data_IF_503522319783
#
_entry.id   IF_503522319783
#
_cell.length_a   1.000
_cell.length_b   1.000
_cell.length_c   1.000
_cell.angle_alpha   90.00
_cell.angle_beta   90.00
_cell.angle_gamma   90.00
#
_symmetry.space_group_name_H-M   'P 1'
#
loop_
_entity.id
_entity.type
_entity.pdbx_description
1 polymer ?
#
# COMPACT_ATOMS: atom_id res chain seq x y z
N UNK A 1 5.39 53.65 5.67
CA UNK A 1 5.12 54.56 4.39
C UNK A 1 5.07 54.27 3.43
N UNK A 2 5.03 54.61 1.70
CA UNK A 2 5.15 54.12 0.63
C UNK A 2 5.45 53.07 -0.14
N UNK A 3 3.86 52.51 -0.22
CA UNK A 3 3.47 51.69 -1.16
C UNK A 3 3.88 51.84 -2.09
N UNK A 4 4.19 51.14 -3.57
CA UNK A 4 4.03 50.99 -4.86
C UNK A 4 3.75 49.84 -5.43
N UNK A 5 2.18 50.35 -5.78
CA UNK A 5 1.13 49.48 -6.31
C UNK A 5 1.66 49.56 -7.82
N UNK A 6 1.63 48.38 -8.70
CA UNK A 6 1.41 48.39 -10.27
C UNK A 6 0.02 47.29 -10.44
N UNK A 7 -0.93 48.08 -10.91
CA UNK A 7 -1.93 46.91 -12.02
C UNK A 7 -1.55 46.91 -13.16
N UNK A 8 -2.49 45.94 -13.77
CA UNK A 8 -2.88 46.01 -15.15
C UNK A 8 -3.67 44.75 -15.51
N UNK A 9 -4.76 45.37 -15.28
CA UNK A 9 -6.37 44.55 -15.94
C UNK A 9 -5.66 44.33 -17.71
N UNK A 10 -6.56 43.00 -17.69
CA UNK A 10 -7.13 43.22 -19.29
C UNK A 10 -8.39 41.71 -19.19
N UNK A 11 -9.31 42.55 -19.10
CA UNK A 11 -10.75 41.69 -19.24
C UNK A 11 -10.80 41.80 -21.08
N UNK A 12 -11.14 41.13 -21.68
CA UNK A 12 -11.68 40.80 -22.99
C UNK A 12 -13.59 40.07 -22.74
N UNK A 13 -14.57 40.52 -22.71
CA UNK A 13 -15.87 40.15 -23.13
C UNK A 13 -16.22 40.18 -24.48
N UNK A 14 -16.95 38.95 -24.77
CA UNK A 14 -18.44 38.73 -25.83
C UNK A 14 -18.15 38.85 -27.30
N UNK A 15 -18.95 38.71 -28.00
CA UNK A 15 -20.28 37.99 -27.94
C UNK A 15 -20.14 37.45 -29.50
N UNK A 16 -20.96 36.45 -30.43
CA UNK A 16 -22.08 36.10 -30.73
C UNK A 16 -22.58 34.91 -31.24
N UNK A 17 -23.79 34.47 -31.30
CA UNK A 17 -24.78 33.16 -31.26
C UNK A 17 -25.61 33.73 -33.23
N UNK A 18 -25.38 32.23 -33.74
CA UNK A 18 -26.60 31.32 -34.42
C UNK A 18 -26.42 31.57 -35.08
N UNK A 19 -27.61 30.58 -36.33
CA UNK A 19 -28.18 29.22 -35.95
C UNK A 19 -27.99 28.21 -37.37
N UNK A 20 -28.42 27.26 -36.79
CA UNK A 20 -29.42 26.20 -38.19
C UNK A 20 -28.17 25.16 -39.02
N UNK A 21 -28.42 23.80 -38.83
CA UNK A 21 -28.36 22.82 -40.10
C UNK A 21 -27.95 21.31 -40.00
N UNK A 22 -29.33 20.89 -39.50
CA UNK A 22 -29.23 19.20 -40.22
C UNK A 22 -29.40 18.37 -39.32
N UNK A 23 -29.91 17.25 -38.51
CA UNK A 23 -30.35 16.32 -37.93
C UNK A 23 -29.59 15.04 -38.88
N UNK A 24 -29.16 14.34 -38.49
CA UNK A 24 -29.17 12.32 -38.75
C UNK A 24 -28.91 11.79 -37.54
N UNK A 25 -30.13 10.96 -37.56
CA UNK A 25 -30.40 9.39 -36.58
C UNK A 25 -29.10 8.83 -37.05
N UNK A 26 -28.32 8.16 -36.34
CA UNK A 26 -27.84 7.29 -36.42
C UNK A 26 -27.75 6.44 -34.66
N UNK A 27 -28.50 4.99 -35.09
CA UNK A 27 -28.58 3.79 -33.84
C UNK A 27 -28.00 4.28 -32.49
N UNK A 28 -28.79 3.84 -31.62
CA UNK A 28 -28.47 3.13 -30.43
C UNK A 28 -27.07 2.07 -30.39
N UNK A 29 -26.25 2.37 -30.10
CA UNK A 29 -25.05 1.47 -29.54
C UNK A 29 -25.56 1.38 -27.88
N UNK A 30 -25.64 0.05 -27.60
CA UNK A 30 -25.55 -0.09 -25.76
C UNK A 30 -24.69 0.24 -24.87
N UNK A 31 -25.41 1.15 -24.32
CA UNK A 31 -24.27 1.66 -23.15
C UNK A 31 -23.71 -0.08 -22.08
N UNK A 32 -23.02 -0.67 -22.96
CA UNK A 32 -22.36 -1.25 -21.70
C UNK A 32 -22.03 -0.51 -20.53
N UNK A 33 -21.97 -0.84 -19.44
CA UNK A 33 -21.22 -0.23 -18.55
C UNK A 33 -19.96 -0.31 -18.16
N UNK A 34 -19.28 1.16 -18.88
CA UNK A 34 -18.02 1.12 -18.66
C UNK A 34 -17.35 0.91 -17.18
N UNK A 35 -16.79 -0.10 -18.05
CA UNK A 35 -15.32 -0.39 -16.61
C UNK A 35 -14.62 0.95 -15.76
N UNK A 36 -14.92 1.01 -15.13
CA UNK A 36 -14.37 2.31 -14.54
C UNK A 36 -12.66 1.40 -14.12
N UNK A 37 -12.02 1.81 -15.56
CA UNK A 37 -10.23 1.82 -15.65
C UNK A 37 -9.52 2.56 -14.16
N UNK A 38 -9.83 2.57 -12.95
CA UNK A 38 -9.28 2.68 -11.91
C UNK A 38 -7.88 2.88 -12.37
N UNK A 39 -7.14 4.33 -12.02
CA UNK A 39 -5.99 4.53 -12.68
C UNK A 39 -5.21 4.23 -11.16
N UNK A 40 -4.45 2.74 -11.13
CA UNK A 40 -4.05 2.07 -9.68
C UNK A 40 -3.14 2.99 -9.01
N UNK A 41 -2.16 4.15 -9.33
CA UNK A 41 -0.98 4.02 -8.76
C UNK A 41 -1.13 5.70 -7.21
N UNK A 42 -2.28 6.25 -8.10
CA UNK A 42 -2.93 7.59 -7.42
C UNK A 42 -3.38 7.32 -5.69
N UNK A 43 -4.05 5.95 -5.38
CA UNK A 43 -4.79 5.55 -4.69
C UNK A 43 -3.94 5.14 -3.53
N UNK A 44 -2.66 4.53 -3.56
CA UNK A 44 -1.53 3.65 -3.57
C UNK A 44 -1.33 4.47 -1.65
N UNK A 45 -1.71 5.17 -1.02
CA UNK A 45 -1.31 5.63 -0.18
C UNK A 45 -2.76 5.96 1.07
N UNK A 46 -3.63 6.08 0.31
CA UNK A 46 -5.10 6.63 0.81
C UNK A 46 -6.19 6.17 0.66
N UNK A 47 -6.40 4.93 -0.14
CA UNK A 47 -7.39 4.62 -0.31
C UNK A 47 -7.70 3.84 0.39
N UNK A 48 -9.14 4.39 0.56
CA UNK A 48 -10.43 3.85 1.88
C UNK A 48 -9.92 2.19 2.07
N UNK A 49 -9.88 1.55 2.96
CA UNK A 49 -9.67 -0.05 3.48
C UNK A 49 -11.01 -0.93 3.27
N UNK A 50 -11.94 -0.01 3.13
CA UNK A 50 -13.52 -0.43 2.73
C UNK A 50 -13.03 -0.97 1.21
N UNK A 51 -12.34 -0.44 0.50
CA UNK A 51 -12.82 -1.05 -0.84
C UNK A 51 -12.33 -2.32 -1.32
N UNK A 52 -11.73 -2.93 -0.14
CA UNK A 52 -11.58 -4.48 -0.05
C UNK A 52 -12.55 -5.33 0.76
N UNK A 53 -13.36 -4.47 1.19
CA UNK A 53 -14.75 -5.37 2.02
C UNK A 53 -15.54 -5.71 0.81
N UNK A 54 -16.14 -6.83 0.91
CA UNK A 54 -16.92 -7.28 0.13
C UNK A 54 -18.61 -7.15 0.05
N UNK A 55 -19.42 -6.87 -0.13
CA UNK A 55 -21.30 -6.59 -0.42
C UNK A 55 -21.49 -7.65 -0.82
N UNK A 56 -21.98 -8.88 0.25
CA UNK A 56 -22.28 -9.92 0.44
C UNK A 56 -24.41 -9.53 -0.02
N UNK A 57 -24.52 -8.32 -0.19
CA UNK A 57 -25.79 -7.73 -0.85
C UNK A 57 -25.95 -7.62 -1.95
N UNK A 58 -24.87 -7.04 -3.06
CA UNK A 58 -24.46 -7.17 -4.09
C UNK A 58 -24.40 -8.72 -4.97
N UNK A 59 -23.92 -9.58 -3.96
CA UNK A 59 -23.51 -10.53 -5.25
C UNK A 59 -24.66 -11.81 -5.43
N UNK A 60 -24.77 -12.19 -6.50
CA UNK A 60 -25.68 -13.19 -6.98
C UNK A 60 -25.92 -14.19 -6.25
N UNK A 61 -27.26 -15.37 -6.27
CA UNK A 61 -27.73 -15.90 -5.33
C UNK A 61 -26.67 -17.21 -5.17
N UNK A 62 -26.45 -17.80 -6.84
CA UNK A 62 -25.61 -18.70 -7.03
C UNK A 62 -24.88 -18.66 -6.68
N UNK A 63 -23.88 -17.56 -6.68
CA UNK A 63 -22.34 -17.35 -6.23
C UNK A 63 -22.25 -17.22 -4.42
N UNK A 64 -23.61 -16.75 -3.94
CA UNK A 64 -23.05 -17.03 -2.75
C UNK A 64 -23.34 -17.59 -1.86
N UNK A 65 -24.08 -19.26 -3.02
CA UNK A 65 -24.84 -20.31 -2.50
C UNK A 65 -22.99 -21.44 -2.75
N UNK A 66 -22.54 -20.94 -3.70
CA UNK A 66 -21.31 -21.94 -3.92
C UNK A 66 -20.11 -21.67 -3.30
N UNK A 67 -19.97 -20.11 -2.62
CA UNK A 67 -19.29 -19.81 -1.68
C UNK A 67 -19.52 -20.60 -0.29
N UNK A 68 -20.81 -20.71 0.01
CA UNK A 68 -21.37 -21.40 1.67
C UNK A 68 -20.81 -22.69 1.46
N UNK A 69 -21.29 -23.33 0.27
CA UNK A 69 -21.16 -24.60 -0.29
C UNK A 69 -19.51 -25.14 0.04
N UNK A 70 -18.61 -24.01 -0.64
CA UNK A 70 -16.88 -24.32 -0.43
C UNK A 70 -16.71 -24.07 0.79
N UNK A 71 -17.14 -23.47 1.34
CA UNK A 71 -17.24 -22.96 3.09
C UNK A 71 -17.11 -24.27 4.25
N UNK A 72 -17.96 -25.29 3.59
CA UNK A 72 -18.62 -26.00 4.87
C UNK A 72 -17.33 -27.29 4.49
N UNK A 73 -17.01 -27.63 5.62
CA UNK A 73 -15.89 -28.92 6.27
C UNK A 73 -16.75 -30.07 6.14
N UNK A 74 -16.09 -31.45 5.89
CA UNK A 74 -16.31 -32.32 4.84
C UNK A 74 -17.54 -33.10 6.00
N UNK A 75 -17.88 -32.85 7.32
CA UNK A 75 -18.67 -33.42 7.90
C UNK A 75 -20.29 -32.87 7.71
N UNK A 76 -20.40 -31.97 7.06
CA UNK A 76 -21.95 -31.21 6.86
C UNK A 76 -22.49 -32.77 5.52
N UNK A 77 -23.55 -32.92 5.73
CA UNK A 77 -24.77 -33.59 4.81
C UNK A 77 -24.68 -32.27 3.98
N UNK A 78 -23.95 -32.23 2.43
CA UNK A 78 -23.91 -31.41 1.73
C UNK A 78 -24.94 -31.02 0.58
N UNK A 79 -26.09 -32.18 1.05
CA UNK A 79 -26.95 -31.95 -0.28
C UNK A 79 -28.04 -31.75 0.53
N UNK A 80 -28.37 -31.76 1.85
CA UNK A 80 -29.19 -31.09 3.07
C UNK A 80 -28.87 -29.40 2.93
N UNK A 81 -27.84 -29.49 3.10
CA UNK A 81 -27.60 -27.78 2.59
C UNK A 81 -28.13 -27.32 1.59
N UNK A 82 -27.54 -27.63 0.83
CA UNK A 82 -27.86 -27.45 -0.93
C UNK A 82 -29.22 -27.34 -1.38
N UNK A 83 -30.15 -28.37 -0.58
CA UNK A 83 -31.72 -28.24 -0.35
C UNK A 83 -32.35 -26.88 0.44
N UNK A 84 -31.97 -26.74 1.71
CA UNK A 84 -32.48 -25.54 2.49
C UNK A 84 -31.59 -24.32 1.61
N UNK A 85 -30.59 -24.05 1.11
CA UNK A 85 -30.03 -23.53 0.24
C UNK A 85 -31.07 -22.53 -0.95
N UNK A 86 -32.11 -23.46 -1.17
CA UNK A 86 -32.73 -23.51 -2.51
C UNK A 86 -34.04 -22.89 -2.28
N UNK A 87 -34.23 -22.56 -0.68
CA UNK A 87 -34.99 -21.62 -0.35
C UNK A 87 -35.11 -20.45 -0.23
N UNK A 88 -35.28 -19.57 -1.09
CA UNK A 88 -35.36 -18.14 -1.40
C UNK A 88 -35.41 -17.41 0.27
N UNK A 89 -35.83 -17.39 1.21
CA UNK A 89 -36.22 -17.09 2.15
C UNK A 89 -35.22 -17.01 3.28
N UNK A 90 -34.11 -18.93 2.92
CA UNK A 90 -33.49 -18.81 3.76
C UNK A 90 -32.24 -17.96 3.27
N UNK A 91 -32.31 -18.20 1.94
CA UNK A 91 -31.27 -17.69 1.46
C UNK A 91 -30.97 -16.24 1.62
N UNK A 92 -31.83 -15.26 1.56
CA UNK A 92 -31.82 -14.07 2.31
C UNK A 92 -31.72 -13.42 3.37
N UNK A 93 -32.17 -14.36 4.67
CA UNK A 93 -31.76 -14.76 5.68
C UNK A 93 -30.14 -14.71 6.20
N UNK A 94 -29.90 -16.05 5.06
CA UNK A 94 -28.39 -15.91 5.58
C UNK A 94 -27.56 -14.85 4.81
N UNK A 95 -28.08 -14.34 4.04
CA UNK A 95 -27.32 -13.14 3.09
C UNK A 95 -27.07 -11.87 4.03
N UNK A 96 -28.13 -11.98 4.87
CA UNK A 96 -28.15 -10.84 5.57
C UNK A 96 -27.01 -10.77 6.77
N UNK A 97 -27.24 -11.75 7.14
CA UNK A 97 -26.79 -12.74 8.68
C UNK A 97 -24.76 -12.29 8.31
N UNK A 98 -24.51 -12.87 7.07
CA UNK A 98 -23.30 -12.89 6.65
C UNK A 98 -22.82 -11.86 6.29
N UNK A 99 -23.70 -10.50 5.87
CA UNK A 99 -23.57 -9.08 5.73
C UNK A 99 -23.31 -8.71 7.33
N UNK A 100 -23.92 -8.85 8.26
CA UNK A 100 -23.58 -8.20 9.48
C UNK A 100 -22.43 -9.15 10.10
N UNK A 101 -22.54 -10.03 9.39
CA UNK A 101 -20.85 -10.74 10.39
C UNK A 101 -19.41 -9.80 9.40
N UNK A 102 -20.20 -9.77 8.47
CA UNK A 102 -18.73 -9.22 7.31
C UNK A 102 -18.20 -7.74 8.27
N UNK A 103 -19.25 -6.88 8.34
CA UNK A 103 -19.35 -5.63 9.26
C UNK A 103 -18.83 -5.60 10.47
N UNK A 104 -19.10 -6.96 10.86
CA UNK A 104 -18.23 -6.92 12.53
C UNK A 104 -17.11 -7.16 12.38
N UNK A 105 -16.69 -8.13 11.89
CA UNK A 105 -15.53 -8.56 11.43
C UNK A 105 -14.19 -7.17 11.24
N UNK A 106 -14.66 -6.63 10.26
CA UNK A 106 -14.40 -5.25 9.35
C UNK A 106 -14.37 -4.12 10.61
N UNK A 107 -15.27 -4.30 11.62
CA UNK A 107 -15.39 -2.87 12.48
C UNK A 107 -14.48 -3.60 13.82
N UNK A 108 -13.92 -4.88 13.80
CA UNK A 108 -13.17 -5.41 14.89
C UNK A 108 -11.49 -5.46 14.16
N UNK A 109 -11.29 -5.87 13.05
CA UNK A 109 -10.12 -5.22 12.51
C UNK A 109 -9.51 -3.61 12.51
N UNK A 110 -10.56 -2.74 12.47
CA UNK A 110 -10.13 -1.35 12.73
C UNK A 110 -9.89 -1.05 14.07
N UNK A 111 -10.67 -1.56 14.58
CA UNK A 111 -10.35 -1.57 16.07
C UNK A 111 -9.11 -1.88 16.44
N UNK A 112 -9.11 -3.22 16.57
CA UNK A 112 -7.19 -3.79 16.59
C UNK A 112 -6.38 -2.80 16.23
N UNK A 113 -6.58 -2.51 14.75
CA UNK A 113 -5.68 -1.41 14.00
C UNK A 113 -5.34 0.26 15.02
N UNK A 114 -6.46 0.68 15.65
CA UNK A 114 -6.67 1.85 15.99
C UNK A 114 -5.77 1.80 17.58
N UNK A 115 -6.29 0.34 18.00
CA UNK A 115 -5.79 -0.01 19.47
C UNK A 115 -4.02 0.05 18.78
N UNK A 116 -3.76 -0.46 18.30
CA UNK A 116 -2.47 -0.84 18.04
C UNK A 116 -1.72 0.64 17.61
N UNK A 117 -2.53 1.94 17.18
CA UNK A 117 -2.04 3.09 16.87
C UNK A 117 -1.68 3.72 18.75
N UNK A 118 -2.64 3.36 18.84
CA UNK A 118 -2.97 4.33 20.46
C UNK A 118 -1.97 3.56 21.24
N UNK A 119 -1.41 2.54 21.24
CA UNK A 119 -0.63 2.35 22.08
C UNK A 119 1.42 2.58 21.42
N UNK A 120 1.53 2.20 20.18
CA UNK A 120 2.50 2.72 19.57
C UNK A 120 2.95 4.40 19.47
N UNK A 121 1.86 5.32 20.15
CA UNK A 121 1.65 6.99 20.36
C UNK A 121 1.89 6.82 21.74
N UNK A 122 1.37 6.14 22.75
CA UNK A 122 1.56 5.83 24.49
C UNK A 122 3.13 5.87 24.42
N UNK A 123 3.37 3.99 23.40
CA UNK A 123 5.27 3.98 23.92
C UNK A 123 5.84 4.61 23.90
N UNK A 124 6.14 5.01 22.10
CA UNK A 124 6.95 5.55 20.83
C UNK A 124 6.91 6.92 21.19
N UNK A 125 5.75 7.67 21.86
CA UNK A 125 5.83 9.32 21.87
C UNK A 125 5.41 9.99 20.27
N UNK A 126 5.12 8.98 19.61
CA UNK A 126 4.85 9.53 18.41
C UNK A 126 3.33 10.99 17.69
N UNK A 127 3.07 11.18 18.85
CA UNK A 127 1.49 11.90 18.77
C UNK A 127 2.00 13.40 17.58
N UNK A 128 1.25 13.21 16.62
CA UNK A 128 1.44 14.19 15.43
C UNK A 128 2.87 14.74 15.41
N UNK A 129 3.59 13.28 15.36
CA UNK A 129 5.25 13.39 15.12
C UNK A 129 4.82 13.70 13.55
N UNK A 130 5.76 15.32 13.45
CA UNK A 130 6.23 15.82 12.15
C UNK A 130 7.04 16.69 11.85
N UNK A 131 8.26 16.24 11.27
CA UNK A 131 9.54 17.74 10.90
C UNK A 131 8.87 18.47 9.91
N UNK A 132 10.03 20.06 9.36
CA UNK A 132 9.92 20.12 8.35
C UNK A 132 10.23 19.37 7.07
N UNK A 133 9.27 20.16 5.85
CA UNK A 133 9.39 19.47 4.44
C UNK A 133 11.03 19.52 4.60
N UNK A 134 11.90 20.44 4.56
CA UNK A 134 12.97 20.35 3.92
C UNK A 134 14.23 19.86 5.43
N UNK A 135 13.66 19.38 6.20
CA UNK A 135 14.16 18.36 6.88
C UNK A 135 13.94 16.49 6.54
N UNK A 136 12.61 16.59 5.97
CA UNK A 136 12.49 15.08 5.91
C UNK A 136 13.59 14.92 4.44
N UNK A 137 12.97 15.93 3.24
CA UNK A 137 13.72 15.72 2.44
C UNK A 137 15.42 15.60 2.41
N UNK A 138 16.22 16.52 3.31
CA UNK A 138 17.38 16.77 3.66
C UNK A 138 17.76 15.27 3.96
N UNK A 139 17.32 14.35 4.99
CA UNK A 139 17.15 13.10 5.81
C UNK A 139 16.95 11.94 4.75
N UNK A 140 16.14 12.07 3.81
CA UNK A 140 15.36 11.08 3.48
C UNK A 140 14.09 10.59 3.77
N UNK A 141 13.55 10.78 4.80
CA UNK A 141 12.43 10.61 5.73
C UNK A 141 11.09 10.72 5.39
N UNK A 142 9.83 10.44 5.76
CA UNK A 142 8.53 10.69 5.97
C UNK A 142 8.45 12.12 6.54
N UNK A 143 7.51 12.87 5.89
CA UNK A 143 7.42 14.29 6.39
C UNK A 143 6.31 14.51 7.88
N UNK A 144 5.53 13.34 7.57
CA UNK A 144 4.67 13.22 8.60
C UNK A 144 4.68 11.86 9.15
N UNK A 145 4.35 11.43 10.45
CA UNK A 145 4.72 10.20 10.88
C UNK A 145 3.53 9.86 12.49
N UNK A 146 2.45 9.11 12.30
CA UNK A 146 1.78 9.03 13.41
C UNK A 146 0.49 10.28 12.96
N UNK A 147 -0.64 10.28 14.18
CA UNK A 147 -1.72 10.77 14.13
C UNK A 147 -2.14 11.34 15.75
N UNK A 148 -2.56 12.57 15.93
CA UNK A 148 -2.95 13.18 17.05
C UNK A 148 -4.03 11.76 17.95
N UNK A 149 -3.90 12.30 19.00
CA UNK A 149 -4.27 11.27 20.11
C UNK A 149 -5.87 11.55 19.97
N UNK A 150 -6.34 12.78 19.81
CA UNK A 150 -7.85 12.90 20.38
C UNK A 150 -8.13 11.82 18.77
N UNK A 151 -7.59 12.08 17.74
CA UNK A 151 -8.48 11.06 16.44
C UNK A 151 -8.64 10.38 16.45
N UNK A 152 -7.18 9.37 17.26
CA UNK A 152 -6.76 8.20 17.52
C UNK A 152 -8.16 7.56 18.24
N UNK A 153 -8.22 8.28 19.26
CA UNK A 153 -9.41 7.97 20.31
C UNK A 153 -11.07 8.37 19.50
N UNK A 154 -10.95 8.91 19.18
CA UNK A 154 -12.42 9.11 18.49
C UNK A 154 -12.73 8.02 17.44
N UNK A 155 -11.41 7.23 17.16
CA UNK A 155 -12.00 6.71 15.85
C UNK A 155 -11.81 4.83 16.68
N UNK A 156 -11.19 4.81 17.64
CA UNK A 156 -11.67 3.28 18.79
C UNK A 156 -12.63 3.56 19.46
N UNK A 157 -13.86 4.87 19.60
CA UNK A 157 -14.96 4.79 20.34
C UNK A 157 -15.96 4.57 19.11
N UNK A 158 -15.98 5.51 18.41
CA UNK A 158 -16.61 5.19 16.88
C UNK A 158 -16.56 3.51 16.62
N UNK A 159 -15.64 2.54 16.30
CA UNK A 159 -15.44 1.27 16.35
C UNK A 159 -16.14 0.27 17.46
N UNK A 160 -15.54 0.38 18.58
CA UNK A 160 -16.19 0.23 19.71
C UNK A 160 -17.59 -0.12 19.69
N UNK A 161 -18.15 1.67 19.27
CA UNK A 161 -19.50 1.60 19.62
C UNK A 161 -20.20 1.11 17.96
N UNK A 162 -19.91 0.66 17.26
CA UNK A 162 -20.19 -0.19 15.77
C UNK A 162 -20.22 -1.53 16.02
N UNK A 163 -18.49 -1.73 16.48
CA UNK A 163 -19.29 -3.57 17.41
C UNK A 163 -20.24 -3.81 17.84
N UNK A 164 -20.63 -2.82 19.19
CA UNK A 164 -21.41 -3.46 19.81
C UNK A 164 -22.85 -3.06 19.27
N UNK A 165 -23.28 -1.96 18.29
CA UNK A 165 -24.69 -2.40 17.40
C UNK A 165 -24.40 -3.22 16.43
N UNK A 166 -23.44 -3.87 15.63
CA UNK A 166 -23.78 -4.30 14.74
C UNK A 166 -24.01 -6.06 15.88
N UNK A 167 -23.30 -6.34 16.79
CA UNK A 167 -23.27 -7.38 17.48
C UNK A 167 -24.74 -7.73 17.73
N UNK A 168 -25.35 -6.53 18.74
CA UNK A 168 -26.77 -6.58 18.68
C UNK A 168 -27.44 -6.98 17.58
N UNK A 169 -27.17 -6.13 16.50
CA UNK A 169 -28.05 -6.87 15.01
C UNK A 169 -27.91 -8.69 14.45
N UNK A 170 -26.21 -8.52 14.42
CA UNK A 170 -26.38 -10.23 14.82
C UNK A 170 -27.50 -11.25 15.73
N UNK A 171 -26.97 -10.68 16.41
CA UNK A 171 -28.16 -11.08 17.91
C UNK A 171 -29.80 -11.40 17.90
N UNK A 172 -29.87 -10.29 17.66
CA UNK A 172 -31.63 -9.76 16.55
C UNK A 172 -31.61 -11.09 15.58
N UNK A 173 -31.59 -10.77 14.77
CA UNK A 173 -30.98 -11.24 13.30
C UNK A 173 -31.59 -12.71 13.45
N UNK A 174 -30.41 -13.74 14.38
CA UNK A 174 -30.33 -15.01 14.46
C UNK A 174 -31.79 -15.25 15.77
N UNK A 175 -32.17 -14.60 16.45
CA UNK A 175 -33.54 -14.78 16.89
C UNK A 175 -34.76 -15.02 15.88
N UNK A 176 -34.52 -15.06 14.52
CA UNK A 176 -35.33 -14.40 13.69
C UNK A 176 -35.23 -15.71 12.62
N UNK A 177 -34.55 -16.99 13.15
CA UNK A 177 -33.73 -18.18 12.30
C UNK A 177 -34.40 -19.47 12.65
N UNK A 178 -35.46 -19.08 10.93
CA UNK A 178 -36.27 -20.90 10.92
C UNK A 178 -35.72 -21.60 11.66
N UNK A 179 -36.46 -22.59 12.34
CA UNK A 179 -35.78 -23.54 13.20
C UNK A 179 -35.07 -24.84 13.04
N UNK A 180 -35.25 -25.17 11.16
CA UNK A 180 -34.66 -25.88 10.52
C UNK A 180 -33.14 -25.95 10.40
N UNK A 181 -32.79 -23.96 10.54
CA UNK A 181 -30.99 -23.98 10.57
C UNK A 181 -30.29 -24.50 11.86
N UNK A 182 -29.41 -24.89 12.02
CA UNK A 182 -28.22 -25.49 12.79
C UNK A 182 -28.00 -23.57 12.92
N UNK A 183 -27.66 -22.84 13.88
CA UNK A 183 -27.22 -21.39 13.86
C UNK A 183 -25.65 -21.82 14.18
N UNK A 184 -25.37 -22.75 14.82
CA UNK A 184 -24.21 -22.92 15.24
C UNK A 184 -23.34 -23.23 13.95
N UNK A 185 -23.59 -23.93 12.71
CA UNK A 185 -23.08 -24.64 11.84
C UNK A 185 -23.27 -23.33 10.93
N UNK A 186 -23.84 -22.99 10.84
CA UNK A 186 -24.30 -21.29 10.25
C UNK A 186 -23.05 -20.53 9.97
N UNK A 187 -22.82 -20.00 11.75
CA UNK A 187 -22.16 -19.16 11.80
C UNK A 187 -20.51 -19.66 11.65
N UNK A 188 -20.73 -20.71 11.79
CA UNK A 188 -19.10 -21.46 11.47
C UNK A 188 -18.78 -21.26 10.28
N UNK A 189 -19.50 -21.48 9.30
CA UNK A 189 -19.73 -21.79 7.73
C UNK A 189 -19.26 -19.92 7.05
N UNK A 190 -19.83 -19.39 7.55
CA UNK A 190 -20.15 -17.23 7.86
C UNK A 190 -18.51 -17.31 7.98
N UNK A 191 -18.73 -17.51 9.08
CA UNK A 191 -17.40 -17.02 9.63
C UNK A 191 -16.08 -17.72 8.71
N UNK A 192 -15.70 -18.62 8.24
CA UNK A 192 -14.77 -19.23 7.58
C UNK A 192 -14.63 -18.67 6.25
N UNK A 193 -15.75 -18.33 5.34
CA UNK A 193 -15.78 -17.72 4.33
C UNK A 193 -15.83 -15.92 4.17
N UNK A 194 -16.09 -15.43 5.51
CA UNK A 194 -15.70 -13.74 5.58
C UNK A 194 -14.12 -13.91 5.73
N UNK A 195 -13.76 -14.65 6.76
CA UNK A 195 -12.07 -14.65 7.27
C UNK A 195 -11.34 -14.98 6.20
N UNK A 196 -11.91 -15.66 4.76
CA UNK A 196 -10.94 -16.31 3.33
C UNK A 196 -11.52 -14.51 2.88
N UNK A 197 -12.54 -14.38 2.65
CA UNK A 197 -12.65 -13.11 1.80
C UNK A 197 -11.97 -11.62 2.28
N UNK A 198 -11.80 -11.31 3.49
CA UNK A 198 -11.02 -10.49 3.93
C UNK A 198 -9.52 -10.75 4.26
N UNK A 199 -9.03 -11.58 3.63
CA UNK A 199 -7.48 -11.91 3.97
C UNK A 199 -7.11 -10.84 3.35
N UNK A 200 -7.49 -10.20 1.90
CA UNK A 200 -6.41 -9.03 1.70
C UNK A 200 -6.83 -7.96 1.91
N UNK A 201 -7.95 -7.92 3.03
CA UNK A 201 -8.00 -6.62 3.83
C UNK A 201 -7.02 -6.49 5.63
N UNK A 202 -6.77 -8.24 5.98
CA UNK A 202 -6.17 -8.02 7.17
C UNK A 202 -4.61 -7.72 6.97
N UNK A 203 -4.06 -8.13 5.88
CA UNK A 203 -2.64 -8.34 5.06
C UNK A 203 -2.75 -6.51 5.02
N UNK A 204 -3.65 -5.78 4.55
CA UNK A 204 -3.15 -4.00 4.23
C UNK A 204 -3.08 -3.36 5.64
N UNK A 205 -4.39 -4.23 6.40
CA UNK A 205 -4.21 -3.27 7.64
C UNK A 205 -3.13 -3.60 7.98
N UNK A 206 -2.13 -4.76 8.58
CA UNK A 206 -0.92 -5.14 9.35
C UNK A 206 -0.12 -4.63 8.59
N UNK A 207 0.36 -4.37 7.47
CA UNK A 207 1.21 -3.49 6.12
C UNK A 207 1.29 -2.37 6.96
N UNK A 208 -0.09 -1.82 7.20
CA UNK A 208 -0.13 -0.53 7.51
C UNK A 208 0.50 -0.19 9.60
N UNK A 209 0.10 -1.48 10.01
CA UNK A 209 0.51 -0.97 11.67
C UNK A 209 2.08 -0.99 11.30
N UNK A 210 2.85 -2.02 10.30
CA UNK A 210 3.98 -2.01 10.15
C UNK A 210 4.86 -1.17 9.76
N UNK A 211 4.22 0.00 8.37
CA UNK A 211 5.01 0.88 8.19
C UNK A 211 4.70 2.03 9.08
N UNK A 212 3.80 2.15 9.87
CA UNK A 212 3.50 3.42 10.68
C UNK A 212 5.05 2.89 12.33
N UNK A 213 5.12 1.92 12.17
CA UNK A 213 6.33 1.68 13.04
C UNK A 213 7.66 1.64 12.61
N UNK A 214 7.51 1.59 11.07
CA UNK A 214 9.01 1.88 10.49
C UNK A 214 9.16 3.34 10.56
N UNK A 215 8.20 3.90 10.03
CA UNK A 215 8.12 5.90 9.97
C UNK A 215 8.60 6.42 11.29
N UNK A 216 7.97 6.03 12.62
CA UNK A 216 8.60 6.12 13.59
C UNK A 216 9.84 5.87 14.54
N UNK A 217 10.13 4.25 13.88
CA UNK A 217 11.69 3.89 14.27
C UNK A 217 12.69 4.75 13.41
N UNK A 218 12.54 5.55 11.86
CA UNK A 218 12.74 6.06 11.40
C UNK A 218 13.06 7.60 11.86
N UNK A 219 12.02 8.36 12.25
CA UNK A 219 12.21 9.49 13.13
C UNK A 219 13.39 9.25 14.61
N UNK A 220 13.24 8.41 15.09
CA UNK A 220 13.77 8.35 16.08
C UNK A 220 14.92 7.93 15.83
N UNK A 221 15.92 7.27 14.47
CA UNK A 221 17.08 6.97 14.03
C UNK A 221 17.39 8.34 14.09
N UNK A 222 17.30 9.32 13.17
CA UNK A 222 17.01 10.48 12.95
C UNK A 222 17.81 11.41 14.06
N UNK A 223 16.51 11.70 14.71
CA UNK A 223 16.71 12.51 16.10
C UNK A 223 17.96 11.74 16.95
N UNK A 224 18.36 10.53 17.22
CA UNK A 224 19.21 9.71 17.83
C UNK A 224 20.42 10.58 17.63
N UNK A 225 20.54 10.61 15.76
CA UNK A 225 21.43 10.28 14.85
C UNK A 225 22.49 11.75 15.49
N UNK A 226 21.13 13.10 15.19
CA UNK A 226 21.63 14.24 15.44
C UNK A 226 22.28 14.76 17.07
N UNK A 227 21.36 13.53 18.10
CA UNK A 227 21.60 13.70 19.82
C UNK A 227 22.94 13.32 19.69
N UNK A 228 23.34 12.47 19.03
CA UNK A 228 24.94 12.31 19.14
C UNK A 228 26.02 13.46 18.98
N UNK A 229 25.48 14.97 18.23
CA UNK A 229 26.32 15.87 17.92
C UNK A 229 27.23 15.16 17.01
N UNK A 230 27.05 14.76 15.87
CA UNK A 230 27.82 14.40 14.75
C UNK A 230 28.59 15.77 14.07
N UNK A 231 30.06 15.71 13.49
CA UNK A 231 30.97 16.49 12.72
C UNK A 231 30.25 16.72 11.81
N UNK A 232 30.05 17.66 11.00
CA UNK A 232 30.14 18.18 9.58
C UNK A 232 30.23 17.25 8.74
N UNK A 233 31.72 16.54 8.85
CA UNK A 233 32.16 15.47 7.95
C UNK A 233 31.45 14.03 8.14
N UNK A 234 31.02 13.30 9.24
CA UNK A 234 29.94 12.51 9.50
C UNK A 234 28.39 12.47 9.16
N UNK A 235 28.31 13.66 9.23
CA UNK A 235 26.25 14.39 8.74
C UNK A 235 26.46 14.30 7.34
N UNK A 236 27.90 15.08 6.61
CA UNK A 236 27.30 14.79 5.15
C UNK A 236 28.13 13.41 4.77
N UNK A 237 28.29 12.54 5.48
CA UNK A 237 28.45 11.16 4.90
C UNK A 237 26.92 10.43 4.53
N UNK A 238 26.89 10.52 5.91
CA UNK A 238 25.45 9.88 6.70
C UNK A 238 24.69 9.88 5.60
N UNK A 239 24.28 11.61 5.28
CA UNK A 239 23.26 12.36 4.10
C UNK A 239 23.54 11.38 2.65
N UNK A 240 24.67 11.26 2.49
CA UNK A 240 25.36 10.65 0.88
C UNK A 240 24.59 9.13 0.98
N UNK A 241 24.78 8.17 2.24
CA UNK A 241 24.80 6.74 2.18
C UNK A 241 23.25 6.65 2.55
N UNK A 242 22.04 7.30 3.18
CA UNK A 242 20.82 7.20 3.20
C UNK A 242 20.50 7.82 1.66
N UNK A 243 20.88 8.84 0.53
CA UNK A 243 20.32 9.08 -0.45
C UNK A 243 20.63 8.44 -1.15
N UNK A 244 21.91 7.21 -1.18
CA UNK A 244 22.20 6.29 -2.16
C UNK A 244 21.43 5.44 -2.04
N UNK A 245 21.09 4.72 -0.52
CA UNK A 245 20.27 3.83 0.01
C UNK A 245 18.60 3.79 -0.74
N UNK A 246 17.82 5.33 -0.19
CA UNK A 246 16.83 5.58 -1.37
C UNK A 246 16.60 5.61 -2.43
N UNK A 247 17.63 6.14 -3.19
CA UNK A 247 17.80 5.87 -4.57
C UNK A 247 17.76 4.56 -5.10
N UNK A 248 18.75 3.70 -4.32
CA UNK A 248 18.80 2.08 -4.72
C UNK A 248 17.59 1.28 -4.72
N UNK A 249 16.53 1.74 -3.49
CA UNK A 249 15.45 1.15 -3.31
C UNK A 249 14.38 1.51 -4.37
N UNK A 250 14.41 2.71 -4.71
CA UNK A 250 13.77 3.22 -5.79
C UNK A 250 13.81 2.45 -7.24
N UNK A 251 15.00 2.48 -7.31
CA UNK A 251 15.36 1.58 -8.66
C UNK A 251 14.88 0.21 -8.26
N UNK A 252 15.43 -0.23 -7.11
CA UNK A 252 15.46 -2.08 -7.15
C UNK A 252 13.45 -2.18 -7.15
N UNK A 253 12.83 -1.41 -6.84
CA UNK A 253 11.31 -1.26 -6.70
C UNK A 253 11.11 -1.43 -8.18
N UNK A 254 11.25 -0.18 -9.14
CA UNK A 254 10.94 -0.14 -10.20
C UNK A 254 11.37 -1.37 -11.29
N UNK A 255 12.32 -1.79 -10.94
CA UNK A 255 12.87 -3.51 -11.99
C UNK A 255 11.77 -4.66 -11.51
N UNK A 256 11.76 -4.48 -9.66
CA UNK A 256 10.86 -5.44 -9.67
C UNK A 256 9.40 -5.85 -10.63
N UNK A 257 8.57 -4.60 -10.41
CA UNK A 257 7.56 -4.67 -11.19
C UNK A 257 7.79 -4.43 -12.72
N UNK A 258 8.79 -4.13 -13.15
CA UNK A 258 8.96 -3.87 -14.55
C UNK A 258 9.53 -5.58 -15.46
N UNK A 259 10.12 -6.49 -14.45
CA UNK A 259 10.71 -7.71 -14.52
C UNK A 259 9.10 -8.65 -14.65
N UNK A 260 8.36 -8.45 -13.94
CA UNK A 260 7.43 -8.90 -13.65
C UNK A 260 6.03 -8.40 -14.57
N UNK A 261 5.86 -7.68 -14.89
CA UNK A 261 5.27 -6.99 -16.15
C UNK A 261 5.47 -7.45 -17.23
N UNK A 262 6.67 -7.33 -17.24
CA UNK A 262 7.00 -7.66 -19.34
C UNK A 262 6.66 -8.81 -20.03
N UNK A 263 6.46 -9.87 -19.18
CA UNK A 263 5.74 -11.21 -19.37
C UNK A 263 4.40 -10.93 -19.80
N UNK A 264 4.00 -10.24 -19.26
CA UNK A 264 2.26 -10.21 -19.37
C UNK A 264 2.29 -9.37 -20.66
N UNK A 265 2.99 -8.82 -21.58
CA UNK A 265 2.32 -7.69 -21.81
C UNK A 265 3.60 -7.24 -23.12
N UNK A 266 3.92 -8.38 -23.84
CA UNK A 266 4.64 -8.35 -24.97
C UNK A 266 3.47 -7.99 -26.39
N UNK A 267 3.70 -7.44 -27.23
CA UNK A 267 5.28 -6.43 -27.03
C UNK A 267 4.94 -4.96 -26.20
N UNK A 268 5.75 -4.66 -25.28
CA UNK A 268 6.40 -3.61 -24.86
C UNK A 268 6.37 -2.24 -25.57
N UNK A 269 5.90 -1.29 -25.16
CA UNK A 269 5.46 0.28 -25.56
C UNK A 269 6.23 1.08 -24.56
N UNK A 270 6.89 2.05 -25.28
CA UNK A 270 6.87 3.86 -23.89
C UNK A 270 5.56 3.92 -23.46
N UNK A 271 4.48 4.23 -24.11
CA UNK A 271 3.32 4.10 -23.54
C UNK A 271 2.85 3.71 -22.33
N UNK A 272 3.36 2.50 -22.48
CA UNK A 272 2.35 1.62 -21.06
C UNK A 272 3.23 1.68 -19.81
N UNK A 273 4.55 2.53 -19.81
CA UNK A 273 5.17 2.89 -18.82
C UNK A 273 4.76 3.92 -17.86
N UNK A 274 4.03 4.77 -18.19
CA UNK A 274 2.94 6.07 -17.51
C UNK A 274 1.98 5.58 -17.17
N UNK A 275 1.31 3.93 -17.41
CA UNK A 275 0.19 3.49 -16.57
C UNK A 275 0.57 2.95 -15.26
N UNK A 276 2.04 2.26 -15.15
CA UNK A 276 2.36 1.75 -14.27
C UNK A 276 3.33 2.66 -13.01
N UNK A 277 3.81 4.11 -13.74
CA UNK A 277 4.76 5.04 -12.69
C UNK A 277 5.96 4.55 -12.21
N UNK A 278 6.56 3.78 -13.66
CA UNK A 278 8.24 3.75 -13.65
C UNK A 278 9.26 4.39 -14.46
N UNK A 279 9.01 5.46 -13.67
CA UNK A 279 10.04 7.01 -14.26
C UNK A 279 11.44 6.41 -14.22
N UNK A 280 12.11 5.86 -13.86
CA UNK A 280 13.66 5.06 -13.62
C UNK A 280 13.90 4.84 -15.21
N UNK A 281 12.84 3.43 -15.29
CA UNK A 281 12.59 2.50 -16.11
C UNK A 281 12.62 3.17 -17.26
N UNK A 282 11.32 3.82 -17.77
CA UNK A 282 11.02 4.66 -18.81
C UNK A 282 11.73 5.37 -18.87
N UNK A 283 12.65 6.37 -18.13
CA UNK A 283 13.82 7.10 -18.51
C UNK A 283 14.86 6.34 -19.23
N UNK A 284 15.22 5.12 -18.70
CA UNK A 284 16.36 3.86 -19.29
C UNK A 284 16.04 3.31 -20.46
N UNK A 285 14.38 3.23 -20.51
CA UNK A 285 14.23 2.29 -21.65
C UNK A 285 13.84 3.96 -22.58
N UNK A 286 13.64 4.93 -22.79
CA UNK A 286 13.28 5.64 -23.54
C UNK A 286 14.76 5.87 -24.55
N UNK A 287 16.05 6.43 -23.49
CA UNK A 287 17.10 6.47 -23.78
C UNK A 287 17.91 4.98 -24.84
N UNK A 288 17.68 4.11 -24.25
CA UNK A 288 17.92 2.88 -25.07
C UNK A 288 17.25 2.71 -26.25
N UNK A 289 15.90 2.95 -26.65
CA UNK A 289 15.31 3.28 -27.65
C UNK A 289 15.72 3.94 -28.71
N UNK A 290 16.28 5.31 -28.20
CA UNK A 290 17.07 6.57 -28.94
C UNK A 290 18.56 5.71 -29.72
N UNK A 291 19.34 5.10 -28.65
CA UNK A 291 20.59 4.93 -29.41
C UNK A 291 20.49 3.53 -30.41
N UNK A 292 19.64 2.87 -29.85
CA UNK A 292 19.57 1.42 -30.51
C UNK A 292 18.26 1.22 -31.20
N UNK A 293 18.09 1.55 -32.66
CA UNK A 293 16.39 1.34 -33.80
C UNK A 293 16.56 0.00 -33.68
N UNK A 294 17.71 -0.50 -33.72
CA UNK A 294 17.74 -1.92 -34.21
C UNK A 294 17.12 -2.99 -33.38
N UNK A 295 17.16 -3.21 -31.84
CA UNK A 295 16.99 -3.84 -30.92
C UNK A 295 15.75 -4.38 -30.54
N UNK A 296 15.80 -5.38 -30.67
CA UNK A 296 14.02 -6.11 -30.59
C UNK A 296 13.74 -5.77 -29.54
N UNK A 297 11.89 -5.82 -29.03
CA UNK A 297 11.48 -5.36 -27.77
C UNK A 297 11.58 -5.76 -26.36
N UNK A 298 12.14 -7.19 -26.70
CA UNK A 298 12.60 -8.01 -25.65
C UNK A 298 14.19 -7.89 -25.42
N UNK A 299 14.99 -7.61 -26.25
CA UNK A 299 16.44 -7.05 -26.09
C UNK A 299 16.37 -6.15 -25.47
N UNK A 300 15.81 -4.84 -26.04
CA UNK A 300 15.19 -3.94 -24.98
C UNK A 300 15.10 -3.64 -23.82
N UNK A 301 13.39 -4.37 -23.80
CA UNK A 301 13.51 -4.94 -22.33
C UNK A 301 14.62 -5.41 -21.15
N UNK A 302 15.48 -6.14 -21.73
CA UNK A 302 16.64 -7.22 -21.16
C UNK A 302 17.93 -6.31 -20.37
N UNK A 303 18.08 -5.51 -22.03
CA UNK A 303 19.17 -4.25 -21.81
C UNK A 303 18.41 -3.00 -20.70
N UNK A 304 17.72 -2.79 -20.24
CA UNK A 304 16.46 -2.09 -19.51
C UNK A 304 17.21 -2.39 -18.07
N UNK A 305 16.23 -3.69 -17.88
CA UNK A 305 16.74 -4.20 -16.92
C UNK A 305 18.09 -4.49 -16.40
N UNK A 306 19.17 -4.59 -17.17
CA UNK A 306 20.81 -4.65 -17.22
C UNK A 306 21.38 -3.39 -16.45
N UNK A 307 20.25 -2.46 -17.02
CA UNK A 307 21.32 -0.76 -16.93
C UNK A 307 20.62 -0.27 -15.55
N UNK A 308 19.59 -1.03 -15.26
CA UNK A 308 18.50 -0.30 -14.10
C UNK A 308 19.67 -0.95 -12.57
N UNK A 309 19.41 -2.11 -13.36
CA UNK A 309 20.74 -3.22 -12.20
C UNK A 309 21.98 -2.66 -11.84
N UNK A 310 22.92 -2.56 -13.35
CA UNK A 310 23.83 -1.59 -12.83
C UNK A 310 23.99 -0.39 -12.34
N UNK A 311 22.79 0.39 -12.10
CA UNK A 311 22.19 1.89 -11.63
C UNK A 311 22.44 1.53 -9.65
N UNK A 312 22.01 0.19 -9.84
CA UNK A 312 21.02 -0.13 -8.40
C UNK A 312 22.81 -0.08 -7.60
N UNK A 313 23.84 -1.14 -8.72
CA UNK A 313 24.99 -1.54 -8.11
C UNK A 313 25.61 -0.17 -7.60
N UNK A 314 25.69 0.85 -8.64
CA UNK A 314 26.58 2.01 -8.22
C UNK A 314 26.31 3.00 -6.95
N UNK A 315 24.29 2.56 -6.94
CA UNK A 315 24.33 3.47 -5.12
C UNK A 315 24.78 2.27 -4.35
N UNK A 316 24.75 0.99 -4.20
CA UNK A 316 25.48 -0.07 -3.30
C UNK A 316 27.26 0.73 -3.30
N UNK A 317 27.88 0.62 -4.30
CA UNK A 317 28.97 1.39 -4.31
C UNK A 317 29.25 2.42 -3.38
N UNK A 318 28.28 3.52 -3.88
CA UNK A 318 28.42 4.78 -3.14
C UNK A 318 28.13 4.51 -1.61
N UNK A 319 27.12 4.05 -1.20
CA UNK A 319 27.07 3.74 0.26
C UNK A 319 27.94 2.87 0.87
N UNK A 320 28.95 2.49 0.27
CA UNK A 320 29.65 1.39 0.49
C UNK A 320 31.27 1.80 1.32
N UNK A 321 31.40 2.81 0.10
CA UNK A 321 32.36 3.62 0.01
C UNK A 321 32.85 4.55 1.08
N UNK A 322 31.35 5.48 1.28
CA UNK A 322 31.14 6.43 2.48
C UNK A 322 31.20 5.65 3.74
N UNK A 323 30.85 4.39 3.65
CA UNK A 323 30.81 3.89 4.72
C UNK A 323 32.12 3.53 5.23
N UNK A 324 33.28 2.84 4.62
CA UNK A 324 34.42 2.55 4.72
C UNK A 324 35.04 3.82 5.23
N UNK A 325 35.03 4.98 4.48
CA UNK A 325 35.56 6.35 4.76
C UNK A 325 35.32 6.70 6.44
N UNK A 326 33.88 6.39 6.40
CA UNK A 326 33.77 6.70 8.09
C UNK A 326 34.70 5.87 8.92
N UNK A 327 34.78 4.71 8.96
CA UNK A 327 35.31 3.25 9.67
C UNK A 327 36.89 3.85 9.14
N UNK A 328 37.51 4.65 7.83
CA UNK A 328 38.96 4.50 8.11
C UNK A 328 39.36 5.95 9.09
N UNK A 329 38.17 6.46 9.34
CA UNK A 329 38.30 7.95 10.30
C UNK A 329 38.77 7.70 12.02
N UNK A 330 37.92 6.33 11.87
CA UNK A 330 37.73 5.18 13.02
C UNK A 330 38.98 5.51 13.85
N UNK A 331 40.51 5.50 13.48
CA UNK A 331 41.92 4.93 14.25
C UNK A 331 42.58 6.82 14.57
N UNK A 332 42.22 7.82 14.31
CA UNK A 332 42.09 9.23 14.09
C UNK A 332 40.93 9.70 14.75
N UNK A 333 40.15 9.26 15.48
CA UNK A 333 39.01 9.68 16.26
C UNK A 333 39.60 10.04 17.86
N UNK A 334 38.86 11.61 18.06
CA UNK A 334 39.27 11.62 19.76
C UNK A 334 38.34 10.65 20.30
N UNK A 335 36.95 10.77 19.79
CA UNK A 335 36.52 9.61 20.85
C UNK A 335 35.84 8.22 19.66
N UNK A 336 36.44 7.10 20.04
CA UNK A 336 36.19 6.38 19.21
C UNK A 336 34.76 5.92 19.75
N UNK A 337 34.22 5.59 20.87
CA UNK A 337 32.90 5.37 21.19
C UNK A 337 31.76 5.84 20.43
N UNK A 338 32.00 7.18 20.59
CA UNK A 338 31.17 8.13 19.72
C UNK A 338 31.01 8.00 18.33
N UNK A 339 32.16 7.40 17.50
CA UNK A 339 31.58 7.40 16.14
C UNK A 339 31.68 6.07 16.19
N UNK A 340 31.68 4.99 16.82
CA UNK A 340 30.79 3.71 16.87
C UNK A 340 29.21 3.55 17.06
N UNK A 341 28.95 4.63 17.73
CA UNK A 341 27.73 4.90 18.14
C UNK A 341 26.64 5.44 16.30
N UNK A 342 27.52 6.35 16.31
CA UNK A 342 27.13 7.25 14.85
C UNK A 342 27.10 5.96 14.38
N UNK A 343 27.74 5.42 13.30
CA UNK A 343 28.49 4.36 12.64
C UNK A 343 27.16 2.97 12.80
N UNK A 344 26.71 2.39 14.19
CA UNK A 344 25.92 2.11 14.64
C UNK A 344 24.35 2.67 14.21
N UNK A 345 24.39 3.79 14.24
CA UNK A 345 22.89 4.32 14.24
C UNK A 345 22.99 4.62 12.73
N UNK A 346 24.00 4.63 11.93
CA UNK A 346 23.75 4.87 10.08
C UNK A 346 23.51 3.64 9.62
N UNK A 347 23.88 2.50 10.37
CA UNK A 347 23.75 0.99 9.65
C UNK A 347 22.35 0.21 10.18
N UNK A 348 21.66 0.66 11.46
CA UNK A 348 20.53 0.36 11.70
C UNK A 348 19.07 1.38 11.15
N UNK A 349 19.65 2.51 10.94
CA UNK A 349 19.07 3.12 9.93
C UNK A 349 18.35 2.71 8.30
N UNK A 350 19.81 2.35 7.88
CA UNK A 350 19.84 1.65 6.62
C UNK A 350 19.13 0.35 6.42
N UNK A 351 18.86 -0.60 7.16
CA UNK A 351 18.23 -1.81 7.62
C UNK A 351 16.75 -1.50 7.43
N UNK A 352 16.32 -0.59 8.75
CA UNK A 352 14.79 0.36 8.48
C UNK A 352 14.65 1.20 7.38
N UNK A 353 15.30 1.25 6.33
CA UNK A 353 15.07 1.99 5.16
C UNK A 353 14.46 0.59 4.32
N UNK A 354 15.50 -0.24 4.07
CA UNK A 354 15.09 -1.35 3.46
C UNK A 354 13.80 -2.09 4.07
N UNK A 355 13.75 -2.46 5.12
CA UNK A 355 12.61 -2.83 5.44
C UNK A 355 11.06 -2.55 5.24
N UNK A 356 11.41 -1.05 5.00
CA UNK A 356 10.34 0.24 4.40
C UNK A 356 10.27 -0.35 3.27
N UNK A 357 11.15 -0.22 2.22
CA UNK A 357 11.41 -0.31 0.52
C UNK A 357 10.47 -1.71 0.37
N UNK A 358 10.90 -3.13 0.74
CA UNK A 358 10.08 -4.37 0.90
C UNK A 358 8.53 -4.48 1.74
N UNK A 359 7.96 -3.64 2.03
CA UNK A 359 6.64 -3.45 2.29
C UNK A 359 6.22 -2.16 1.34
N UNK A 360 6.66 -1.11 1.19
CA UNK A 360 6.50 -1.05 0.11
C UNK A 360 5.87 -1.58 -1.54
N UNK A 361 7.23 -2.36 -1.88
CA UNK A 361 7.00 -3.15 -3.19
C UNK A 361 6.30 -4.30 -2.90
N UNK A 362 6.23 -4.97 -1.68
CA UNK A 362 5.31 -5.97 -1.44
C UNK A 362 3.80 -5.76 -2.13
N UNK A 363 3.17 -4.51 -1.65
CA UNK A 363 2.40 -4.00 -1.39
C UNK A 363 1.74 -3.48 -2.77
N UNK A 364 2.95 -3.04 -3.56
CA UNK A 364 2.92 -2.76 -5.20
C UNK A 364 2.30 -3.52 -6.01
N UNK A 365 2.96 -4.90 -5.70
CA UNK A 365 2.90 -6.56 -6.65
C UNK A 365 1.91 -6.51 -6.37
N UNK A 366 1.37 -6.97 -5.57
CA UNK A 366 0.08 -7.15 -4.66
C UNK A 366 -1.42 -6.26 -5.69
N UNK A 367 -0.70 -4.77 -5.61
CA UNK A 367 -1.72 -4.33 -6.50
C UNK A 367 -2.33 -4.26 -8.06
N UNK A 368 -0.48 -4.38 -8.17
CA UNK A 368 -0.85 -4.54 -9.64
C UNK A 368 -1.17 -5.52 -10.21
N UNK A 369 -0.57 -6.78 -9.69
CA UNK A 369 -0.85 -8.06 -10.04
C UNK A 369 -2.07 -9.03 -9.73
N UNK A 370 -2.53 -8.34 -8.71
CA UNK A 370 -3.49 -9.33 -7.62
C UNK A 370 -3.17 -10.69 -7.15
N UNK A 371 -2.05 -10.72 -6.67
CA UNK A 371 -1.02 -11.91 -6.39
C UNK A 371 -1.97 -12.10 -5.15
N UNK A 372 -2.39 -13.01 -4.80
CA UNK A 372 -2.44 -13.92 -3.62
C UNK A 372 -1.38 -14.07 -3.18
N UNK A 373 -0.37 -13.44 -2.94
CA UNK A 373 0.77 -13.51 -2.20
C UNK A 373 0.56 -14.67 -1.19
N UNK A 374 1.61 -15.75 -1.19
CA UNK A 374 1.41 -16.70 -0.29
C UNK A 374 2.05 -16.47 1.01
N UNK A 375 1.94 -16.62 2.14
CA UNK A 375 2.92 -16.43 3.50
C UNK A 375 4.24 -15.76 2.99
N UNK A 376 4.43 -14.90 3.82
CA UNK A 376 6.03 -15.11 3.84
C UNK A 376 6.44 -16.27 4.84
N UNK A 377 6.58 -17.50 4.07
CA UNK A 377 7.25 -18.27 4.90
C UNK A 377 8.99 -18.25 5.39
N UNK A 378 8.74 -18.32 6.76
CA UNK A 378 10.33 -17.57 7.08
C UNK A 378 11.45 -17.88 6.04
N UNK A 379 11.60 -18.89 5.60
CA UNK A 379 12.41 -19.04 4.42
C UNK A 379 12.46 -17.43 3.88
N UNK A 380 13.45 -16.37 4.50
CA UNK A 380 14.14 -14.80 4.03
C UNK A 380 14.27 -14.85 2.42
N UNK A 381 12.99 -13.66 2.07
CA UNK A 381 13.18 -13.50 0.80
C UNK A 381 14.46 -12.65 0.88
N UNK A 382 15.44 -13.84 -0.04
CA UNK A 382 16.79 -13.69 -0.61
C UNK A 382 16.81 -13.31 -1.58
N UNK A 383 15.70 -12.52 -1.87
CA UNK A 383 16.74 -11.21 -2.73
C UNK A 383 18.11 -11.10 -1.89
N UNK A 384 19.42 -11.87 -2.52
CA UNK A 384 20.61 -11.39 -2.61
C UNK A 384 20.58 -9.89 -3.32
N UNK A 385 20.50 -8.83 -2.45
CA UNK A 385 20.76 -7.54 -3.07
C UNK A 385 22.05 -7.92 -2.60
N UNK A 386 23.15 -8.59 -2.81
CA UNK A 386 24.17 -8.87 -3.41
C UNK A 386 24.73 -7.00 -3.45
#
# INVERSE_FOLDING_TARGET
>A
MKKKQVSANNQFQLATIEPNGQVQNLSATQDLPMKKIFNAVDLATSSDPTLLLPDYLTILDSKLKEMLLTSTSNNINTDTLNELLNQKEILVFIRQLTQLVNKLNYSQLQNEQWSYYYNLGMTEGIWNGRVSKKMADANAMCYTYGRSKILIKQRLDKYKLQCEQVQHAINEHMKQAPIIIDMTNLMNMINSLIHKDQHQLRLELDRRKTMLRLDAEEHKLVDHFYTLKPRQTEINSAKIIWKAIHDQQTILHEIAIFKKWVPLHTPVSSCTFQDIQLPNINRIFTSLAFHYQTLSTEQMAQQTIVRAEDIAQHYTNIATAEKNKLLSTRTNHKNVQLLDQIITTIIIRENNMRQRGVCELQRKLTMIFNENTVEPTDDKLNIQIN
#
